data_IF_744730957985
#
_entry.id   IF_744730957985
#
_cell.length_a   1.000
_cell.length_b   1.000
_cell.length_c   1.000
_cell.angle_alpha   90.00
_cell.angle_beta   90.00
_cell.angle_gamma   90.00
#
_symmetry.space_group_name_H-M   'P 1'
#
loop_
_entity.id
_entity.type
_entity.pdbx_description
1 polymer ?
#
# COMPACT_ATOMS: atom_id res chain seq x y z
N UNK A 1 -61.79 22.34 20.47
CA UNK A 1 -60.78 21.04 20.96
C UNK A 1 -61.45 19.79 20.31
N UNK A 2 -59.83 19.46 19.39
CA UNK A 2 -60.12 18.87 18.44
C UNK A 2 -58.81 17.64 17.99
N UNK A 3 -59.17 16.41 19.36
CA UNK A 3 -57.77 15.26 19.54
C UNK A 3 -57.70 14.18 18.31
N UNK A 4 -56.98 14.70 17.66
CA UNK A 4 -56.20 13.77 16.55
C UNK A 4 -56.22 12.54 17.23
N UNK A 5 -56.84 11.88 17.45
CA UNK A 5 -56.28 10.58 17.47
C UNK A 5 -55.54 9.46 15.74
N UNK A 6 -54.30 10.05 15.85
CA UNK A 6 -53.43 8.95 15.07
C UNK A 6 -53.61 7.66 15.39
N UNK A 7 -54.80 7.09 14.71
CA UNK A 7 -54.28 5.36 14.73
C UNK A 7 -52.81 5.07 13.85
N UNK A 8 -52.07 4.34 14.33
CA UNK A 8 -50.87 3.97 13.64
C UNK A 8 -51.73 2.56 12.95
N UNK A 9 -51.15 3.11 11.09
CA UNK A 9 -51.59 2.23 10.26
C UNK A 9 -50.79 0.93 10.79
N UNK A 10 -51.30 -0.40 10.82
CA UNK A 10 -51.10 -1.67 10.74
C UNK A 10 -49.34 -1.67 10.49
N UNK A 11 -49.30 -1.45 8.91
CA UNK A 11 -48.21 -1.26 8.36
C UNK A 11 -46.91 -0.72 9.10
N UNK A 12 -46.92 0.68 9.48
CA UNK A 12 -46.27 1.06 10.14
C UNK A 12 -45.69 0.87 11.54
N UNK A 13 -46.70 -0.32 12.11
CA UNK A 13 -46.19 -0.66 13.45
C UNK A 13 -45.41 -2.34 13.30
N UNK A 14 -46.07 -2.79 11.94
CA UNK A 14 -45.22 -4.01 11.46
C UNK A 14 -43.66 -3.42 10.53
N UNK A 15 -43.70 -2.44 9.88
CA UNK A 15 -42.25 -1.87 9.34
C UNK A 15 -41.24 -1.42 11.06
N UNK A 16 -41.78 -0.94 11.49
CA UNK A 16 -41.10 -0.34 13.28
C UNK A 16 -40.54 -1.67 14.25
N UNK A 17 -41.41 -2.94 13.98
CA UNK A 17 -40.95 -3.91 14.67
C UNK A 17 -39.86 -4.38 13.76
N UNK A 18 -40.18 -4.49 12.02
CA UNK A 18 -39.24 -5.27 11.45
C UNK A 18 -37.78 -4.03 11.65
N UNK A 19 -38.12 -3.00 11.52
CA UNK A 19 -36.76 -2.46 11.30
C UNK A 19 -35.56 -2.50 13.08
N UNK A 20 -36.49 -2.62 13.89
CA UNK A 20 -36.12 -2.62 15.29
C UNK A 20 -34.81 -3.96 15.64
N UNK A 21 -35.97 -4.92 15.17
CA UNK A 21 -34.97 -6.25 14.85
C UNK A 21 -34.22 -5.86 13.83
N UNK A 22 -34.00 -5.49 13.16
CA UNK A 22 -32.88 -6.29 11.45
C UNK A 22 -31.92 -4.48 12.01
N UNK A 23 -31.59 -3.88 12.35
CA UNK A 23 -31.28 -2.45 13.20
C UNK A 23 -29.96 -3.18 13.71
N UNK A 24 -29.88 -3.99 14.86
CA UNK A 24 -28.83 -4.27 15.08
C UNK A 24 -28.04 -5.71 14.65
N UNK A 25 -28.76 -6.23 13.78
CA UNK A 25 -28.13 -7.52 12.43
C UNK A 25 -27.05 -6.33 12.20
N UNK A 26 -27.60 -5.59 11.19
CA UNK A 26 -26.83 -4.87 10.47
C UNK A 26 -25.57 -3.79 11.45
N UNK A 27 -26.30 -3.52 12.09
CA UNK A 27 -24.80 -3.13 13.15
C UNK A 27 -23.66 -3.74 12.97
N UNK A 28 -24.24 -5.01 13.27
CA UNK A 28 -23.02 -5.75 14.06
C UNK A 28 -22.16 -6.49 12.78
N UNK A 29 -23.16 -6.70 12.00
CA UNK A 29 -22.82 -6.88 10.66
C UNK A 29 -21.81 -6.00 10.02
N UNK A 30 -21.83 -5.03 9.99
CA UNK A 30 -21.30 -3.74 9.49
C UNK A 30 -19.49 -3.77 10.07
N UNK A 31 -20.00 -3.61 11.32
CA UNK A 31 -18.77 -3.47 12.66
C UNK A 31 -17.83 -4.92 12.58
N UNK A 32 -18.61 -5.97 12.17
CA UNK A 32 -17.70 -7.04 12.07
C UNK A 32 -16.88 -7.25 10.35
N UNK A 33 -17.73 -7.02 9.02
CA UNK A 33 -16.86 -6.44 8.19
C UNK A 33 -15.81 -5.68 8.33
N UNK A 34 -16.15 -4.35 8.70
CA UNK A 34 -14.72 -3.34 8.85
C UNK A 34 -13.69 -3.82 9.71
N UNK A 35 -13.98 -4.52 10.87
CA UNK A 35 -12.77 -4.91 11.77
C UNK A 35 -12.02 -5.97 11.21
N UNK A 36 -12.98 -7.03 9.95
CA UNK A 36 -12.04 -7.69 9.40
C UNK A 36 -11.19 -7.10 8.35
N UNK A 37 -11.70 -6.03 7.50
CA UNK A 37 -10.95 -5.63 6.85
C UNK A 37 -9.73 -4.54 7.04
N UNK A 38 -10.22 -3.58 8.32
CA UNK A 38 -8.88 -3.10 8.82
C UNK A 38 -7.73 -4.43 9.59
N UNK A 39 -8.03 -5.68 10.00
CA UNK A 39 -7.28 -6.59 10.31
C UNK A 39 -6.70 -7.04 8.36
N UNK A 40 -7.13 -7.13 7.91
CA UNK A 40 -6.44 -7.45 6.58
C UNK A 40 -5.76 -6.99 6.10
N UNK A 41 -6.02 -5.61 6.15
CA UNK A 41 -5.45 -4.91 5.47
C UNK A 41 -3.66 -4.46 6.56
N UNK A 42 -3.63 -4.31 7.75
CA UNK A 42 -2.71 -4.48 8.61
C UNK A 42 -1.44 -5.82 8.50
N UNK A 43 -2.54 -6.55 8.40
CA UNK A 43 -1.77 -8.51 8.35
C UNK A 43 -1.28 -8.07 6.75
N UNK A 44 -1.60 -7.53 5.33
CA UNK A 44 -1.27 -7.38 4.28
C UNK A 44 0.12 -6.19 4.25
N UNK A 45 -0.16 -5.14 4.75
CA UNK A 45 0.72 -3.96 5.13
C UNK A 45 2.16 -4.63 5.50
N UNK A 46 2.20 -5.76 6.73
CA UNK A 46 2.83 -6.28 7.60
C UNK A 46 3.92 -7.37 6.88
N UNK A 47 3.09 -8.03 6.15
CA UNK A 47 3.68 -9.07 5.36
C UNK A 47 4.73 -8.49 3.75
N UNK A 48 3.68 -7.40 3.61
CA UNK A 48 4.48 -6.58 2.17
C UNK A 48 6.03 -6.01 3.14
N UNK A 49 5.88 -5.07 4.32
CA UNK A 49 6.88 -5.16 4.93
C UNK A 49 8.10 -5.92 4.97
N UNK A 50 7.78 -6.89 5.85
CA UNK A 50 8.86 -8.14 5.33
C UNK A 50 9.04 -8.94 4.54
N UNK A 51 8.06 -8.44 3.43
CA UNK A 51 8.91 -9.37 2.04
C UNK A 51 9.55 -7.97 1.51
N UNK A 52 9.67 -6.70 2.02
CA UNK A 52 10.68 -5.70 1.66
C UNK A 52 11.95 -5.44 1.83
N UNK A 53 11.97 -6.03 3.27
CA UNK A 53 12.85 -5.99 4.34
C UNK A 53 14.15 -7.38 3.88
N UNK A 54 13.03 -8.07 3.39
CA UNK A 54 14.34 -9.87 2.90
C UNK A 54 14.85 -9.33 1.48
N UNK A 55 14.06 -8.95 0.62
CA UNK A 55 14.22 -8.26 -0.51
C UNK A 55 15.57 -6.99 -0.30
N UNK A 56 15.19 -6.37 0.23
CA UNK A 56 16.44 -5.40 0.67
C UNK A 56 17.49 -5.53 1.12
N UNK A 57 17.24 -6.91 1.99
CA UNK A 57 19.09 -7.83 2.69
C UNK A 57 19.45 -8.44 2.06
N UNK A 58 18.64 -9.01 0.68
CA UNK A 58 19.05 -9.58 -0.60
C UNK A 58 19.87 -9.04 -1.83
N UNK A 59 18.99 -7.98 -1.60
CA UNK A 59 19.96 -6.75 -2.59
C UNK A 59 21.35 -6.16 -2.33
N UNK A 60 21.09 -6.25 -0.87
CA UNK A 60 22.50 -5.68 -0.09
C UNK A 60 23.72 -6.81 -0.04
N UNK A 61 23.27 -8.06 0.14
CA UNK A 61 24.47 -9.08 0.52
C UNK A 61 24.75 -8.91 -1.58
N UNK A 62 23.88 -9.07 -2.44
CA UNK A 62 24.48 -9.19 -4.16
C UNK A 62 25.49 -8.03 -4.33
N UNK A 63 24.85 -7.07 -3.51
CA UNK A 63 25.48 -5.66 -4.46
C UNK A 63 26.91 -5.14 -3.20
N UNK A 64 27.16 -6.13 -2.17
CA UNK A 64 28.20 -5.91 -1.49
C UNK A 64 29.47 -5.79 -2.15
N UNK A 65 30.01 -7.16 -3.09
CA UNK A 65 31.16 -6.94 -3.70
C UNK A 65 31.17 -5.46 -4.84
N UNK A 66 29.79 -5.75 -5.67
CA UNK A 66 29.96 -4.42 -6.59
C UNK A 66 30.19 -3.46 -6.17
N UNK A 67 29.66 -3.15 -4.70
CA UNK A 67 29.96 -1.34 -3.61
C UNK A 67 31.24 -1.69 -3.63
N UNK A 68 32.07 -2.80 -3.06
CA UNK A 68 32.94 -3.01 -2.13
C UNK A 68 34.23 -2.59 -3.34
N UNK A 69 33.92 -3.34 -5.12
CA UNK A 69 34.99 -2.76 -6.04
C UNK A 69 34.71 -1.81 -6.31
N UNK A 70 33.88 -1.08 -6.56
CA UNK A 70 33.39 0.57 -7.34
C UNK A 70 32.65 0.01 -8.78
N UNK A 71 32.23 -1.20 -8.78
CA UNK A 71 31.82 -1.55 -10.15
C UNK A 71 30.77 -0.84 -10.43
N UNK A 72 29.82 0.28 -10.01
CA UNK A 72 28.58 0.82 -10.25
C UNK A 72 27.88 0.72 -11.13
N UNK A 73 28.76 0.42 -12.73
CA UNK A 73 28.05 -0.11 -13.77
C UNK A 73 27.60 -1.36 -13.84
N UNK A 74 27.59 -1.76 -12.87
CA UNK A 74 27.03 -3.33 -12.79
C UNK A 74 25.73 -3.57 -12.18
N UNK A 75 25.55 -1.78 -11.39
CA UNK A 75 24.38 -1.75 -10.18
C UNK A 75 22.87 -2.60 -10.85
N UNK A 76 22.46 -1.57 -12.19
CA UNK A 76 21.38 -1.67 -13.13
C UNK A 76 21.22 -3.33 -13.21
N UNK A 77 22.11 -4.03 -13.78
CA UNK A 77 22.10 -5.53 -13.91
C UNK A 77 21.46 -6.09 -12.76
N UNK A 78 22.30 -6.01 -11.97
CA UNK A 78 22.24 -7.11 -10.72
C UNK A 78 21.15 -6.52 -9.34
N UNK A 79 20.89 -5.19 -9.94
CA UNK A 79 19.15 -4.87 -8.93
C UNK A 79 17.97 -5.18 -10.05
N UNK A 80 18.38 -5.30 -11.42
CA UNK A 80 17.30 -6.50 -11.98
C UNK A 80 16.99 -7.56 -11.73
N UNK A 81 17.97 -8.32 -11.85
CA UNK A 81 18.57 -9.55 -11.84
C UNK A 81 17.71 -10.20 -10.51
N UNK A 82 17.53 -8.92 -9.42
CA UNK A 82 17.25 -9.43 -7.87
C UNK A 82 15.78 -9.34 -7.95
N UNK A 83 15.69 -8.28 -8.51
CA UNK A 83 13.74 -7.54 -8.65
C UNK A 83 12.72 -8.74 -9.33
N UNK A 84 13.30 -9.24 -10.48
CA UNK A 84 12.33 -9.35 -11.93
C UNK A 84 12.26 -11.00 -11.12
N UNK A 85 12.68 -11.47 -10.37
CA UNK A 85 12.34 -12.91 -9.63
C UNK A 85 11.07 -13.34 -8.99
N UNK A 86 11.52 -11.45 -7.89
CA UNK A 86 10.50 -11.37 -6.55
C UNK A 86 9.74 -10.80 -7.97
N UNK A 87 9.69 -9.59 -7.81
CA UNK A 87 8.11 -9.58 -8.73
C UNK A 87 7.53 -10.32 -9.31
N UNK A 88 8.15 -11.54 -10.12
CA UNK A 88 7.36 -12.41 -10.43
C UNK A 88 6.83 -13.50 -8.92
N UNK A 89 7.46 -13.74 -8.17
CA UNK A 89 6.70 -15.00 -7.22
C UNK A 89 5.94 -14.43 -6.20
N UNK A 90 5.83 -12.84 -6.25
CA UNK A 90 5.27 -12.14 -4.79
C UNK A 90 4.44 -10.86 -5.70
N UNK A 91 4.16 -11.25 -6.70
CA UNK A 91 3.00 -10.77 -7.55
C UNK A 91 2.57 -8.97 -7.32
N UNK A 92 3.76 -8.86 -6.52
CA UNK A 92 3.94 -6.78 -6.28
C UNK A 92 4.78 -6.49 -7.07
N UNK A 93 4.80 -5.58 -7.67
CA UNK A 93 5.82 -4.80 -8.40
C UNK A 93 6.45 -4.07 -7.23
N UNK A 94 7.74 -4.12 -7.66
CA UNK A 94 9.00 -3.17 -6.92
C UNK A 94 8.18 -1.52 -7.33
N UNK A 95 8.31 -0.75 -6.15
CA UNK A 95 8.10 0.96 -6.87
C UNK A 95 9.03 1.45 -6.89
N UNK A 96 10.05 1.28 -5.96
CA UNK A 96 11.22 2.30 -5.90
C UNK A 96 12.55 1.03 -5.28
N UNK A 97 13.57 1.52 -5.60
CA UNK A 97 14.81 1.27 -4.89
C UNK A 97 15.91 2.04 -4.90
N UNK A 98 16.52 2.64 -3.92
CA UNK A 98 17.37 3.53 -4.07
C UNK A 98 18.72 2.67 -3.34
N UNK A 99 19.80 2.70 -3.63
CA UNK A 99 20.96 2.49 -3.42
C UNK A 99 21.97 3.62 -2.74
N UNK A 100 22.09 3.96 -1.83
CA UNK A 100 23.00 5.04 -1.36
C UNK A 100 24.35 4.57 -0.25
N UNK A 101 25.10 5.16 -0.90
CA UNK A 101 26.64 5.23 -0.05
C UNK A 101 26.69 5.38 1.80
N UNK A 102 28.05 5.76 2.41
CA UNK A 102 27.52 5.46 3.87
C UNK A 102 27.42 6.90 4.02
N UNK A 103 27.64 7.69 3.26
CA UNK A 103 27.38 9.76 3.72
C UNK A 103 25.83 9.82 3.34
N UNK A 104 24.84 8.79 3.17
CA UNK A 104 23.73 8.91 2.50
C UNK A 104 23.64 9.30 0.91
N UNK A 105 24.89 9.27 0.00
CA UNK A 105 24.80 10.21 -1.06
C UNK A 105 23.83 8.89 -2.27
N UNK A 106 22.79 8.98 -3.11
CA UNK A 106 22.53 8.18 -3.87
C UNK A 106 23.67 7.87 -4.81
N UNK A 107 24.16 6.60 -5.09
CA UNK A 107 24.67 5.67 -6.11
C UNK A 107 23.44 5.51 -7.31
N UNK A 108 22.48 4.97 -6.90
CA UNK A 108 21.33 4.57 -7.85
C UNK A 108 20.04 4.23 -7.52
N UNK A 109 19.05 4.88 -8.15
CA UNK A 109 17.87 4.72 -8.40
C UNK A 109 17.08 4.01 -9.10
N UNK A 110 16.09 3.57 -8.99
CA UNK A 110 14.86 2.81 -10.07
C UNK A 110 13.49 3.41 -9.24
N UNK A 111 12.20 3.94 -10.00
CA UNK A 111 12.92 4.56 -11.07
C UNK A 111 13.50 5.50 -10.99
N UNK A 112 14.30 5.94 -12.01
CA UNK A 112 15.29 7.24 -12.20
C UNK A 112 15.09 8.74 -11.81
N UNK A 113 15.09 9.23 -11.37
CA UNK A 113 14.69 10.72 -11.07
C UNK A 113 13.82 11.74 -11.88
N UNK A 114 12.74 11.74 -12.30
CA UNK A 114 12.16 12.57 -13.42
C UNK A 114 13.09 13.57 -13.81
N UNK A 115 13.53 13.82 -15.19
CA UNK A 115 14.15 14.97 -15.63
C UNK A 115 13.20 16.18 -15.35
N UNK A 116 13.57 16.91 -14.39
CA UNK A 116 13.08 18.78 -14.24
C UNK A 116 13.41 19.37 -15.05
N UNK A 117 11.92 19.28 -15.86
CA UNK A 117 12.00 20.18 -17.56
C UNK A 117 12.93 21.38 -16.89
N UNK A 118 14.24 21.66 -17.49
CA UNK A 118 14.99 22.52 -17.52
C UNK A 118 13.75 23.94 -18.10
N UNK A 119 13.34 24.52 -17.15
CA UNK A 119 13.15 26.17 -17.61
C UNK A 119 14.17 26.77 -18.10
N UNK A 120 14.04 26.96 -19.51
CA UNK A 120 14.53 27.39 -20.30
C UNK A 120 14.75 29.38 -20.08
N UNK A 121 16.00 29.69 -19.55
CA UNK A 121 16.24 31.05 -19.41
C UNK A 121 16.80 31.35 -20.98
N UNK A 122 15.67 32.14 -21.32
CA UNK A 122 15.86 32.70 -22.67
C UNK A 122 15.37 33.88 -22.34
N UNK A 123 16.93 35.01 -22.04
CA UNK A 123 17.00 36.34 -21.93
C UNK A 123 18.18 36.66 -22.98
N UNK A 124 17.37 37.23 -24.34
CA UNK A 124 18.62 37.83 -25.53
C UNK A 124 17.21 38.28 -26.03
#
# INVERSE_FOLDING_TARGET
MLRFQRRPCPLSIHRQIMMIALMPALIVTGLFVLVVYQGNLQHNWRLLEQQGQLLAAQLAGALEYALATGALEQLPTMIEATIQPATSILGTPVREVTVTDADRRVLYRLPAPHPVPSTLDNRN
#
